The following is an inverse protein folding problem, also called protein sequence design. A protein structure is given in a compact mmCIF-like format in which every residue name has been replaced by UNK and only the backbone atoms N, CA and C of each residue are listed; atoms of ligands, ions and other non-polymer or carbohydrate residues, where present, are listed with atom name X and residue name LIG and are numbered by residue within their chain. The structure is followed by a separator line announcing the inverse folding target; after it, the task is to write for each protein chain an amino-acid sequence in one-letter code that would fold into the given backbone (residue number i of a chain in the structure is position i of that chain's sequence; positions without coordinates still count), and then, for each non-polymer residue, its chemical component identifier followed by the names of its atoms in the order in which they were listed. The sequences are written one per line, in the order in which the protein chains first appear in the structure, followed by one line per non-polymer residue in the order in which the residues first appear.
data_IF_202453286472
#
_entry.id   IF_202453286472
#
_cell.length_a   1.000
_cell.length_b   1.000
_cell.length_c   1.000
_cell.angle_alpha   90.00
_cell.angle_beta   90.00
_cell.angle_gamma   90.00
#
_symmetry.space_group_name_H-M   'P 1'
#
loop_
_entity.id
_entity.type
_entity.pdbx_description
1 polymer ?
#
# COMPACT_ATOMS: atom_id res chain seq x y z
N UNK A 1 -4.33 -22.06 19.22
CA UNK A 1 -4.07 -20.34 18.21
C UNK A 1 -3.56 -19.41 18.81
N UNK A 2 -2.92 -19.02 17.99
CA UNK A 2 -1.99 -17.91 18.63
C UNK A 2 -2.50 -16.74 18.82
N UNK A 3 -1.89 -15.57 19.19
CA UNK A 3 -2.27 -14.05 19.02
C UNK A 3 -2.75 -13.54 17.82
N UNK A 4 -1.91 -14.02 17.16
CA UNK A 4 -1.54 -13.33 15.58
C UNK A 4 -2.68 -14.16 15.17
N UNK A 5 -2.83 -15.23 15.51
CA UNK A 5 -4.15 -15.57 14.30
C UNK A 5 -5.50 -15.22 15.29
N UNK A 6 -5.31 -15.23 16.14
CA UNK A 6 -7.07 -14.69 17.14
C UNK A 6 -7.16 -13.00 16.36
N UNK A 7 -6.15 -12.37 16.26
CA UNK A 7 -6.29 -11.36 15.86
C UNK A 7 -6.64 -11.18 14.21
N UNK A 8 -6.46 -11.82 13.47
CA UNK A 8 -6.20 -11.97 12.04
C UNK A 8 -7.67 -12.41 11.62
N UNK A 9 -8.54 -13.36 12.92
CA UNK A 9 -9.74 -14.06 12.41
C UNK A 9 -10.54 -12.64 12.62
N UNK A 10 -10.94 -11.82 13.41
CA UNK A 10 -11.43 -10.83 13.57
C UNK A 10 -11.41 -9.50 12.34
N UNK A 11 -10.04 -9.65 11.68
CA UNK A 11 -10.03 -8.99 10.26
C UNK A 11 -10.75 -9.98 9.39
N UNK A 12 -10.73 -10.89 9.57
CA UNK A 12 -11.60 -11.59 8.02
C UNK A 12 -13.06 -11.17 8.49
N UNK A 13 -13.33 -11.38 9.58
CA UNK A 13 -15.20 -11.27 10.28
C UNK A 13 -15.20 -9.66 9.49
N UNK A 14 -14.67 -9.09 9.91
CA UNK A 14 -14.87 -7.60 9.63
C UNK A 14 -14.53 -7.83 8.21
N UNK A 15 -13.63 -7.81 7.34
CA UNK A 15 -13.62 -8.04 5.85
C UNK A 15 -15.22 -8.22 5.52
N UNK A 16 -15.42 -9.81 5.86
CA UNK A 16 -16.31 -10.59 5.37
C UNK A 16 -17.92 -9.61 5.75
N UNK A 17 -18.07 -9.08 6.20
CA UNK A 17 -18.85 -7.94 7.17
C UNK A 17 -19.48 -6.90 6.10
N UNK A 18 -18.14 -6.00 5.41
CA UNK A 18 -17.93 -4.66 4.93
C UNK A 18 -18.19 -5.34 3.37
N UNK A 19 -17.46 -6.27 3.03
CA UNK A 19 -17.09 -6.62 1.67
C UNK A 19 -18.96 -6.77 1.25
N UNK A 20 -19.85 -7.58 1.71
CA UNK A 20 -21.44 -8.20 1.75
C UNK A 20 -21.93 -6.81 1.71
N UNK A 21 -21.84 -5.94 3.06
CA UNK A 21 -22.88 -4.93 3.12
C UNK A 21 -22.51 -3.55 2.14
N UNK A 22 -21.12 -3.30 1.19
CA UNK A 22 -20.91 -2.43 0.06
C UNK A 22 -21.90 -2.62 -0.65
N UNK A 23 -22.47 -3.31 -1.16
CA UNK A 23 -23.51 -3.47 -2.51
C UNK A 23 -24.72 -2.70 -1.62
N UNK A 24 -25.68 -3.18 -0.90
CA UNK A 24 -26.40 -2.78 0.34
C UNK A 24 -26.71 -1.12 0.27
N UNK A 25 -24.87 -0.47 0.79
CA UNK A 25 -24.96 0.95 0.73
C UNK A 25 -24.83 1.68 -0.47
N UNK A 26 -24.55 1.35 -1.46
CA UNK A 26 -24.09 1.59 -2.74
C UNK A 26 -25.70 1.84 -3.48
N UNK A 27 -26.07 0.92 -3.88
CA UNK A 27 -27.67 0.53 -3.79
C UNK A 27 -28.53 1.45 -3.71
N UNK A 28 -28.55 1.94 -2.27
CA UNK A 28 -29.53 3.28 -1.58
C UNK A 28 -28.88 4.48 -2.27
N UNK A 29 -28.26 4.36 -3.52
CA UNK A 29 -27.21 5.68 -3.75
C UNK A 29 -27.67 5.73 -5.27
N UNK A 30 -28.17 7.15 -5.83
CA UNK A 30 -28.24 7.66 -7.30
C UNK A 30 -27.37 6.80 -8.13
N UNK A 31 -27.18 6.20 -9.37
CA UNK A 31 -26.32 5.49 -9.99
C UNK A 31 -25.03 6.17 -10.30
N UNK A 32 -24.61 7.42 -10.38
CA UNK A 32 -23.90 8.49 -10.60
C UNK A 32 -22.65 8.05 -9.54
N UNK A 33 -23.18 8.15 -7.59
CA UNK A 33 -22.34 7.63 -7.01
C UNK A 33 -22.18 6.43 -6.78
N UNK A 34 -22.94 5.72 -7.23
CA UNK A 34 -22.64 4.01 -6.96
C UNK A 34 -21.06 3.70 -7.21
N UNK A 35 -21.04 3.75 -8.35
CA UNK A 35 -19.36 3.19 -8.28
C UNK A 35 -18.35 4.26 -7.24
N UNK A 36 -18.64 5.41 -7.16
CA UNK A 36 -17.80 6.30 -6.66
C UNK A 36 -17.69 5.31 -5.24
N UNK A 37 -18.85 5.24 -4.53
CA UNK A 37 -18.69 5.05 -3.05
C UNK A 37 -18.27 3.47 -2.67
N UNK A 38 -18.72 2.29 -3.81
CA UNK A 38 -17.91 0.97 -3.69
C UNK A 38 -16.73 1.05 -3.77
N UNK A 39 -15.72 1.69 -4.19
CA UNK A 39 -14.46 2.53 -4.90
C UNK A 39 -13.67 2.75 -3.72
N UNK A 40 -14.60 3.46 -3.12
CA UNK A 40 -14.27 4.29 -1.59
C UNK A 40 -14.33 3.76 -0.36
N UNK A 41 -15.40 2.47 -0.08
CA UNK A 41 -15.43 1.66 0.63
C UNK A 41 -14.18 0.83 0.46
N UNK A 42 -13.96 -0.08 -0.69
CA UNK A 42 -13.08 -0.46 -1.04
C UNK A 42 -11.65 -0.39 -0.19
N UNK A 43 -11.36 1.18 -1.23
CA UNK A 43 -10.29 1.65 -0.44
C UNK A 43 -10.02 1.84 1.31
N UNK A 44 -10.74 2.18 2.08
CA UNK A 44 -10.83 2.65 2.98
C UNK A 44 -10.50 0.76 4.19
N UNK A 45 -11.66 -0.07 2.73
CA UNK A 45 -11.08 -1.01 3.78
C UNK A 45 -9.49 -1.89 3.68
N UNK A 46 -8.96 -1.73 2.79
CA UNK A 46 -7.62 -1.85 2.09
C UNK A 46 -6.42 -1.55 3.25
N UNK A 47 -6.94 0.03 3.31
CA UNK A 47 -6.23 1.09 4.16
C UNK A 47 -6.37 0.12 5.67
N UNK A 48 -7.79 -0.22 6.43
CA UNK A 48 -7.79 -0.27 7.45
C UNK A 48 -7.21 -1.71 7.58
N UNK A 49 -7.35 -2.81 6.77
CA UNK A 49 -6.14 -4.03 6.84
C UNK A 49 -4.69 -3.33 6.75
N UNK A 50 -4.33 -3.12 5.80
CA UNK A 50 -3.04 -2.63 6.17
C UNK A 50 -2.53 -1.84 7.42
N UNK A 51 -2.86 -1.45 8.30
CA UNK A 51 -2.99 -0.83 9.23
C UNK A 51 -2.96 -2.03 10.33
N UNK A 52 -3.72 -2.18 10.25
CA UNK A 52 -4.10 -3.88 11.33
C UNK A 52 -2.54 -4.93 11.43
N UNK A 53 -2.53 -5.31 10.23
CA UNK A 53 -1.35 -6.20 9.78
C UNK A 53 -0.38 -5.28 9.54
N UNK A 54 0.04 -4.11 9.81
CA UNK A 54 1.45 -3.85 10.55
C UNK A 54 1.40 -3.67 12.05
N UNK A 55 0.55 -3.18 12.96
CA UNK A 55 0.13 -3.28 14.18
C UNK A 55 0.57 -4.95 14.25
N UNK A 56 0.20 -5.60 14.29
CA UNK A 56 -0.29 -7.26 14.51
C UNK A 56 1.30 -7.57 14.00
N UNK A 57 1.77 -7.20 13.27
CA UNK A 57 3.46 -7.87 13.37
C UNK A 57 4.50 -7.24 13.84
N UNK A 58 3.94 -5.67 14.38
CA UNK A 58 4.57 -4.89 15.63
C UNK A 58 4.57 -5.23 16.89
N UNK A 59 3.14 -5.49 17.58
CA UNK A 59 2.92 -6.12 18.74
C UNK A 59 2.98 -7.24 18.82
N UNK A 60 2.61 -8.06 17.99
CA UNK A 60 2.03 -9.88 18.30
C UNK A 60 3.36 -10.61 17.83
N UNK A 61 3.96 -10.66 16.49
CA UNK A 61 4.81 -10.95 15.66
C UNK A 61 6.36 -10.71 16.50
N UNK A 62 6.29 -9.61 16.32
CA UNK A 62 8.05 -9.07 17.17
C UNK A 62 7.49 -8.38 18.15
N UNK A 63 6.32 -8.70 19.22
CA UNK A 63 6.74 -8.30 20.33
C UNK A 63 7.03 -7.09 20.40
N UNK A 64 7.20 -5.98 20.35
CA UNK A 64 7.37 -5.19 20.48
C UNK A 64 5.97 -3.53 21.04
N UNK A 65 6.90 -2.54 22.06
CA UNK A 65 5.66 -1.69 22.28
C UNK A 65 4.98 -0.81 21.34
N UNK A 66 3.97 -0.45 21.04
CA UNK A 66 3.39 0.01 20.36
C UNK A 66 3.21 1.56 20.23
N UNK A 67 3.87 1.87 21.18
CA UNK A 67 4.07 3.39 21.69
C UNK A 67 5.31 3.87 20.97
N UNK A 68 6.58 3.57 20.26
CA UNK A 68 7.28 3.29 19.40
C UNK A 68 6.47 3.12 18.08
N UNK A 69 5.45 2.60 17.57
CA UNK A 69 4.89 3.33 16.72
C UNK A 69 4.09 4.25 16.34
N UNK A 70 4.04 4.97 14.79
CA UNK A 70 3.47 6.17 14.77
C UNK A 70 2.33 5.84 13.66
N UNK A 71 0.91 5.59 13.06
CA UNK A 71 0.47 5.10 11.55
C UNK A 71 0.01 6.27 11.48
N UNK A 72 0.26 7.61 10.58
CA UNK A 72 -0.57 8.74 10.07
C UNK A 72 -0.28 8.44 8.06
N UNK A 73 -1.61 9.73 7.89
CA UNK A 73 -1.34 9.98 6.90
C UNK A 73 -0.39 11.23 6.33
N UNK A 74 0.07 11.83 7.20
CA UNK A 74 0.87 13.44 7.29
C UNK A 74 1.91 13.40 5.78
N UNK A 75 1.83 14.36 5.54
CA UNK A 75 2.17 14.95 3.76
C UNK A 75 3.52 15.63 4.55
N UNK A 76 4.37 15.02 3.27
CA UNK A 76 5.76 15.36 3.88
C UNK A 76 5.98 15.96 2.35
N UNK A 77 7.09 17.55 2.58
CA UNK A 77 6.83 17.98 1.80
C UNK A 77 8.30 17.81 1.05
N UNK A 78 8.25 17.34 0.00
CA UNK A 78 9.35 17.45 -0.99
C UNK A 78 10.03 18.71 -2.00
N UNK A 79 10.89 19.04 -1.83
CA UNK A 79 11.66 20.11 -2.35
C UNK A 79 11.95 19.82 -3.50
N UNK A 80 12.27 20.71 -4.53
CA UNK A 80 13.10 21.08 -5.18
C UNK A 80 14.32 20.60 -5.70
N UNK A 81 14.68 19.36 -6.41
CA UNK A 81 16.20 18.59 -6.75
C UNK A 81 17.04 19.95 -7.51
N UNK A 82 18.21 20.11 -7.49
CA UNK A 82 19.09 20.38 -7.44
C UNK A 82 19.27 20.27 -9.22
N UNK A 83 19.42 19.15 -9.26
CA UNK A 83 20.01 18.69 -11.30
C UNK A 83 18.75 19.02 -11.87
N UNK A 84 17.32 19.10 -11.52
CA UNK A 84 16.49 19.69 -11.95
C UNK A 84 16.47 21.29 -12.26
N UNK A 85 17.14 21.64 -11.61
CA UNK A 85 17.56 23.25 -11.29
C UNK A 85 18.84 23.48 -12.60
N UNK A 86 19.29 22.82 -12.40
CA UNK A 86 20.56 22.42 -13.56
C UNK A 86 20.31 22.51 -14.54
N UNK A 87 19.04 22.12 -15.58
CA UNK A 87 18.39 21.50 -16.34
C UNK A 87 17.82 22.58 -17.05
N UNK A 88 17.66 23.40 -15.98
CA UNK A 88 16.41 24.33 -16.54
C UNK A 88 17.30 25.42 -17.47
N UNK A 89 17.03 25.66 -19.20
CA UNK A 89 17.54 26.01 -20.09
C UNK A 89 17.04 27.34 -20.24
N UNK A 90 16.11 28.07 -20.05
CA UNK A 90 15.05 29.30 -20.11
C UNK A 90 16.07 30.38 -18.55
N UNK A 91 16.68 31.10 -18.63
CA UNK A 91 17.16 31.94 -17.99
C UNK A 91 16.61 32.71 -16.56
N UNK A 92 15.07 33.55 -17.27
CA UNK A 92 14.11 33.74 -16.28
C UNK A 92 13.29 32.59 -15.52
N UNK A 93 13.22 31.51 -16.01
CA UNK A 93 12.21 30.13 -15.00
C UNK A 93 13.57 29.72 -14.63
N UNK A 94 14.67 29.88 -14.86
CA UNK A 94 15.69 29.01 -13.86
C UNK A 94 15.84 30.49 -12.70
N UNK A 95 15.97 31.51 -13.06
CA UNK A 95 16.12 32.62 -11.90
C UNK A 95 14.68 33.01 -10.77
N UNK A 96 13.92 32.08 -11.67
CA UNK A 96 12.02 32.38 -10.58
C UNK A 96 12.58 30.93 -9.99
N UNK A 97 13.10 29.98 -9.89
CA UNK A 97 12.43 28.63 -9.13
C UNK A 97 13.77 29.01 -8.13
N UNK A 98 15.14 29.29 -8.57
CA UNK A 98 16.20 29.74 -7.50
C UNK A 98 15.31 30.23 -6.24
N UNK A 99 14.98 31.77 -6.70
CA UNK A 99 14.32 32.32 -5.59
C UNK A 99 13.59 31.84 -5.10
N UNK A 100 12.86 31.27 -5.81
CA UNK A 100 11.07 30.50 -4.67
C UNK A 100 11.77 29.30 -4.05
N UNK A 101 12.88 28.47 -4.36
CA UNK A 101 12.80 27.09 -3.83
C UNK A 101 12.21 26.82 -2.54
N UNK A 102 12.42 27.23 -1.83
CA UNK A 102 11.74 26.98 -0.62
C UNK A 102 10.22 26.58 -0.41
N UNK A 103 9.53 28.17 -1.60
CA UNK A 103 8.29 27.95 -1.54
C UNK A 103 7.24 26.70 -2.59
N UNK A 104 8.19 26.37 -3.72
CA UNK A 104 8.16 25.10 -4.80
C UNK A 104 8.13 23.86 -4.08
N UNK A 105 7.37 23.51 -2.97
CA UNK A 105 7.01 21.96 -2.83
C UNK A 105 5.94 21.09 -2.95
N UNK A 106 6.36 19.59 -3.19
CA UNK A 106 5.60 18.79 -3.87
C UNK A 106 4.78 18.65 -2.16
N UNK A 107 3.45 17.95 -1.63
CA UNK A 107 2.99 18.19 -0.65
C UNK A 107 2.86 16.15 -0.75
N UNK A 108 4.24 15.26 -0.56
CA UNK A 108 3.34 13.78 -1.02
C UNK A 108 3.27 13.29 0.43
N UNK A 109 2.16 12.03 0.08
CA UNK A 109 2.31 10.96 1.23
C UNK A 109 1.29 9.93 0.51
N UNK A 110 1.99 8.48 1.83
CA UNK A 110 1.37 7.42 1.39
C UNK A 110 -0.11 7.32 2.17
N UNK A 111 -1.29 5.88 1.69
CA UNK A 111 -2.26 5.89 2.30
C UNK A 111 -2.57 5.56 3.72
N UNK A 112 -1.04 4.80 3.91
CA UNK A 112 -0.63 4.68 5.58
C UNK A 112 1.02 4.74 5.34
N UNK A 113 1.62 5.48 6.37
CA UNK A 113 2.78 5.48 6.58
C UNK A 113 3.13 4.79 8.23
N UNK A 114 4.50 4.35 7.96
CA UNK A 114 4.75 3.75 9.59
C UNK A 114 5.74 4.42 10.12
N UNK A 115 5.77 4.97 11.30
CA UNK A 115 6.82 5.61 11.91
C UNK A 115 7.38 4.93 12.84
N UNK A 116 8.71 4.02 13.73
CA UNK A 116 8.98 3.77 14.44
C UNK A 116 10.81 4.50 15.05
N UNK A 117 10.27 5.19 15.98
CA UNK A 117 11.01 6.19 17.37
C UNK A 117 10.44 7.25 16.16
N UNK A 118 9.70 8.01 15.52
CA UNK A 118 10.13 9.08 14.78
C UNK A 118 10.54 8.89 13.47
N UNK A 119 10.75 7.35 12.95
CA UNK A 119 11.79 7.92 11.87
C UNK A 119 10.67 6.82 10.76
N UNK A 120 10.24 7.57 9.47
CA UNK A 120 9.47 6.80 8.31
C UNK A 120 10.00 5.33 8.35
N UNK A 121 9.34 4.03 8.18
CA UNK A 121 9.96 2.97 8.00
C UNK A 121 9.25 1.77 6.92
N UNK A 122 7.66 2.08 6.91
CA UNK A 122 6.64 1.62 5.98
C UNK A 122 5.84 2.46 5.39
N UNK A 123 6.73 3.06 4.23
CA UNK A 123 5.44 4.05 2.75
C UNK A 123 4.45 3.22 2.55
N UNK A 124 3.35 2.97 2.79
CA UNK A 124 2.42 1.84 2.11
C UNK A 124 1.34 2.36 1.47
N UNK A 125 1.08 2.32 0.12
CA UNK A 125 0.05 2.61 -1.04
C UNK A 125 -0.94 1.27 -0.89
N UNK A 126 -2.22 2.11 -0.74
CA UNK A 126 -3.01 0.93 -0.76
C UNK A 126 -4.27 1.29 -2.05
N UNK A 127 -4.51 -0.11 -2.46
CA UNK A 127 -5.55 -0.05 -3.01
C UNK A 127 -6.80 -1.21 -3.76
N UNK A 128 -7.89 -0.98 -3.87
CA UNK A 128 -8.53 -2.14 -4.34
C UNK A 128 -8.33 -2.93 -5.25
N UNK A 129 -7.80 -2.63 -6.26
CA UNK A 129 -6.99 -3.36 -6.85
C UNK A 129 -5.92 -2.70 -7.72
N UNK A 130 -4.77 -3.35 -8.32
CA UNK A 130 -4.02 -2.63 -8.86
C UNK A 130 -3.73 -2.97 -10.39
N UNK A 131 -3.30 -2.12 -11.76
CA UNK A 131 -3.05 -2.49 -12.47
C UNK A 131 -1.76 -1.67 -13.06
N UNK A 132 -1.01 -2.09 -14.42
CA UNK A 132 -0.03 -1.57 -14.87
C UNK A 132 0.28 -0.08 -15.20
N UNK A 133 -0.99 0.67 -15.18
CA UNK A 133 -1.13 2.14 -15.36
C UNK A 133 -0.75 2.76 -13.54
N UNK A 134 -1.02 2.23 -12.91
CA UNK A 134 -1.33 2.69 -11.59
C UNK A 134 0.32 2.02 -10.89
N UNK A 135 0.84 0.85 -11.14
CA UNK A 135 1.89 0.54 -11.05
C UNK A 135 3.01 1.72 -11.76
N UNK A 136 2.94 1.92 -12.95
CA UNK A 136 3.81 3.08 -13.26
C UNK A 136 4.04 4.73 -12.09
N UNK A 137 2.63 4.82 -11.82
CA UNK A 137 2.46 6.21 -10.84
C UNK A 137 3.26 5.33 -9.33
N UNK A 138 2.58 4.09 -8.74
CA UNK A 138 3.19 3.63 -7.52
C UNK A 138 5.04 3.40 -8.04
N UNK A 139 5.77 3.16 -8.56
CA UNK A 139 7.34 3.46 -9.32
C UNK A 139 7.93 4.23 -9.32
N UNK A 140 7.31 5.83 -9.34
CA UNK A 140 7.20 7.12 -9.59
C UNK A 140 7.24 7.89 -7.98
N UNK A 141 6.25 7.48 -7.67
CA UNK A 141 5.96 7.08 -5.89
C UNK A 141 6.73 7.28 -5.47
N UNK A 142 7.40 5.94 -5.34
CA UNK A 142 8.30 5.03 -4.64
C UNK A 142 9.73 5.97 -4.60
N UNK A 143 9.84 6.01 -5.90
CA UNK A 143 11.35 6.88 -6.48
C UNK A 143 11.29 8.44 -5.64
N UNK A 144 10.51 9.06 -5.74
CA UNK A 144 10.33 10.33 -4.94
C UNK A 144 10.57 10.16 -3.43
N UNK A 145 10.01 9.01 -2.56
CA UNK A 145 10.26 8.75 -1.12
C UNK A 145 11.41 7.88 -0.85
N UNK A 146 12.30 7.55 -1.73
CA UNK A 146 14.01 6.70 -2.23
C UNK A 146 14.77 8.16 -2.15
N UNK A 147 14.10 8.99 -2.86
CA UNK A 147 15.27 10.31 -2.81
C UNK A 147 15.16 11.21 -1.76
N UNK A 148 13.60 11.25 -1.36
CA UNK A 148 13.19 12.55 -0.73
C UNK A 148 13.18 11.92 0.74
N UNK A 149 13.27 11.11 1.14
CA UNK A 149 13.16 10.46 2.83
C UNK A 149 13.80 9.35 3.40
N UNK A 150 14.89 8.80 2.10
CA UNK A 150 15.58 7.85 2.07
C UNK A 150 14.56 6.41 2.43
N UNK A 151 13.65 6.06 1.86
CA UNK A 151 12.73 4.90 2.08
C UNK A 151 13.54 4.23 1.27
N UNK A 152 14.54 2.59 1.50
CA UNK A 152 14.39 2.09 0.74
C UNK A 152 13.51 0.79 -0.09
N UNK A 153 12.66 0.87 0.40
CA UNK A 153 11.60 -0.13 -0.06
C UNK A 153 10.02 0.28 0.09
N UNK A 154 9.58 0.36 -0.75
CA UNK A 154 7.39 0.93 -0.78
C UNK A 154 7.18 -0.04 -0.78
N UNK A 155 5.86 -0.16 -0.18
CA UNK A 155 4.93 -1.28 -0.08
C UNK A 155 3.58 -1.00 -0.94
N UNK A 156 3.02 -1.73 -1.90
CA UNK A 156 2.00 -1.68 -2.28
C UNK A 156 0.66 -3.10 -1.94
N UNK A 157 -0.14 -2.52 -0.92
CA UNK A 157 -1.15 -3.33 -0.24
C UNK A 157 -2.62 -3.27 -1.49
N UNK A 158 -2.91 -4.61 -2.14
CA UNK A 158 -3.87 -4.16 -3.01
C UNK A 158 -5.00 -5.65 -2.38
N UNK A 159 -6.74 -5.28 -2.59
CA UNK A 159 -7.30 -6.44 -2.46
C UNK A 159 -7.05 -7.93 -3.72
N UNK A 160 -7.01 -7.11 -5.10
CA UNK A 160 -7.46 -8.20 -6.26
C UNK A 160 -5.94 -7.16 -6.70
N UNK A 161 -5.16 -8.49 -7.76
CA UNK A 161 -3.88 -8.35 -8.52
C UNK A 161 -4.64 -8.05 -10.01
N UNK A 162 -4.76 -6.95 -10.72
CA UNK A 162 -4.80 -6.87 -12.04
C UNK A 162 -3.88 -6.51 -13.02
N UNK A 163 -3.22 -7.77 -12.94
CA UNK A 163 -1.09 -6.95 -13.36
C UNK A 163 -0.89 -7.99 -14.73
N UNK A 164 -2.23 -8.96 -14.40
CA UNK A 164 -1.86 -10.12 -15.94
C UNK A 164 -0.89 -11.41 -14.76
N UNK A 165 -2.18 -12.14 -13.68
CA UNK A 165 -1.55 -13.09 -12.89
C UNK A 165 -2.01 -12.67 -11.29
N UNK A 166 -1.95 -13.94 -10.86
CA UNK A 166 -2.26 -13.82 -9.47
C UNK A 166 -1.01 -13.60 -8.92
N UNK A 167 -0.81 -12.30 -7.62
CA UNK A 167 0.66 -11.82 -6.78
C UNK A 167 0.11 -12.30 -6.05
N UNK A 168 -0.78 -13.41 -5.06
CA UNK A 168 -0.77 -14.06 -3.92
C UNK A 168 0.11 -15.03 -3.89
N UNK A 169 0.41 -15.66 -4.85
CA UNK A 169 0.70 -17.06 -4.89
C UNK A 169 1.69 -17.40 -6.06
N UNK A 170 2.96 -17.75 -5.18
CA UNK A 170 4.01 -18.53 -5.98
C UNK A 170 4.55 -19.81 -6.69
N UNK A 171 3.25 -20.39 -6.41
CA UNK A 171 3.76 -21.97 -7.30
C UNK A 171 3.01 -22.47 -8.84
N UNK A 172 1.64 -21.40 -9.01
CA UNK A 172 1.21 -21.91 -10.17
C UNK A 172 1.05 -20.68 -11.18
N UNK A 173 1.26 -19.79 -10.83
CA UNK A 173 0.73 -18.88 -11.66
C UNK A 173 2.16 -17.79 -12.32
N UNK A 174 1.61 -17.16 -13.67
CA UNK A 174 2.39 -16.03 -14.30
C UNK A 174 1.89 -14.67 -13.03
N UNK A 175 3.06 -14.73 -12.52
CA UNK A 175 3.37 -13.29 -11.46
C UNK A 175 3.39 -11.79 -12.58
N UNK A 176 2.32 -11.44 -12.86
CA UNK A 176 1.65 -9.98 -13.92
C UNK A 176 1.82 -10.82 -15.06
N UNK A 177 1.59 -9.80 -15.83
CA UNK A 177 2.45 -9.53 -17.21
C UNK A 177 3.74 -9.27 -17.90
N UNK A 178 4.02 -9.87 -19.04
CA UNK A 178 5.88 -9.18 -19.30
C UNK A 178 5.60 -7.93 -19.15
N UNK A 179 4.74 -6.96 -19.63
CA UNK A 179 4.93 -5.53 -19.47
C UNK A 179 4.75 -4.73 -17.73
N UNK A 180 4.02 -5.69 -16.90
CA UNK A 180 4.13 -5.43 -15.12
C UNK A 180 6.02 -5.96 -14.92
N UNK A 181 6.56 -7.21 -15.38
CA UNK A 181 8.07 -7.24 -15.04
C UNK A 181 8.82 -5.98 -15.96
N UNK A 182 8.66 -5.67 -17.26
CA UNK A 182 9.43 -4.83 -17.86
C UNK A 182 9.42 -3.35 -16.67
N UNK A 183 8.06 -2.44 -16.56
CA UNK A 183 7.88 -1.70 -16.06
C UNK A 183 8.88 -1.62 -14.50
N UNK A 184 8.32 -3.02 -13.79
CA UNK A 184 9.28 -3.32 -12.35
C UNK A 184 11.13 -3.34 -12.74
N UNK A 185 11.32 -3.53 -13.70
CA UNK A 185 12.97 -3.94 -14.29
C UNK A 185 13.47 -2.64 -14.28
N UNK A 186 12.92 -0.94 -14.80
CA UNK A 186 13.22 -0.14 -15.50
C UNK A 186 13.38 0.76 -14.09
N UNK A 187 12.98 0.82 -12.82
CA UNK A 187 12.78 1.71 -12.03
C UNK A 187 14.01 0.91 -11.03
N UNK A 188 14.81 1.98 -10.05
CA UNK A 188 15.69 1.44 -9.35
C UNK A 188 14.70 1.37 -7.49
N UNK A 189 13.32 0.87 -7.28
CA UNK A 189 13.51 0.75 -6.39
C UNK A 189 12.77 -0.85 -5.95
N UNK A 190 12.68 -0.22 -4.47
CA UNK A 190 12.01 -1.88 -4.11
C UNK A 190 10.88 -2.02 -3.95
N UNK A 191 9.81 -2.32 -4.79
CA UNK A 191 8.65 -2.32 -4.67
C UNK A 191 7.51 -3.41 -4.29
N UNK A 192 7.76 -3.55 -2.74
CA UNK A 192 6.68 -5.13 -2.57
C UNK A 192 5.26 -5.17 -2.65
N UNK A 193 5.04 -6.08 -3.55
CA UNK A 193 3.74 -6.34 -3.55
C UNK A 193 2.99 -7.08 -2.89
N UNK A 194 1.74 -7.16 -1.97
CA UNK A 194 1.22 -7.49 -1.08
C UNK A 194 -0.42 -7.40 -1.83
N UNK A 195 -0.93 -8.97 -2.68
CA UNK A 195 -1.97 -9.24 -2.81
C UNK A 195 -3.07 -10.07 -1.48
N UNK A 196 -4.30 -9.45 -1.54
CA UNK A 196 -4.83 -9.94 -0.40
C UNK A 196 -5.76 -11.19 -0.49
N UNK A 197 -6.37 -11.35 -1.79
CA UNK A 197 -7.41 -12.11 -2.60
C UNK A 197 -6.67 -12.97 -3.71
N UNK A 198 -7.04 -14.40 -3.45
CA UNK A 198 -6.46 -14.81 -4.51
C UNK A 198 -7.12 -14.85 -5.69
N UNK A 199 -6.49 -15.43 -7.11
CA UNK A 199 -6.77 -14.96 -8.01
C UNK A 199 -6.68 -13.68 -8.55
N UNK A 200 -6.62 -13.48 -10.05
CA UNK A 200 -7.02 -12.49 -10.61
C UNK A 200 -7.94 -11.77 -10.44
N UNK A 201 -8.34 -10.29 -10.84
CA UNK A 201 -9.55 -9.25 -10.76
C UNK A 201 -9.89 -9.79 -12.15
N UNK A 202 -11.64 -9.51 -12.11
CA UNK A 202 -12.56 -9.87 -13.21
C UNK A 202 -13.40 -8.64 -13.01
N UNK A 203 -13.32 -7.66 -14.47
CA UNK A 203 -13.99 -6.69 -13.99
C UNK A 203 -15.63 -7.39 -13.85
N UNK A 204 -16.10 -8.28 -14.55
CA UNK A 204 -17.39 -8.84 -14.71
C UNK A 204 -17.68 -9.33 -13.47
N UNK A 205 -16.56 -9.54 -12.59
CA UNK A 205 -17.32 -10.57 -11.35
C UNK A 205 -17.02 -9.82 -10.32
N UNK A 206 -17.24 -8.69 -10.07
CA UNK A 206 -17.00 -7.58 -8.58
C UNK A 206 -17.50 -8.36 -7.10
N UNK A 207 -16.10 -8.46 -6.62
CA UNK A 207 -15.87 -9.26 -5.26
C UNK A 207 -17.31 -8.40 -4.07
N UNK A 208 -18.14 -7.96 -3.90
CA UNK A 208 -19.10 -7.33 -3.25
C UNK A 208 -20.70 -7.96 -4.41
N UNK A 209 -20.49 -8.60 -4.92
CA UNK A 209 -21.74 -9.95 -5.08
C UNK A 209 -21.53 -10.82 -4.55
N UNK A 210 -22.56 -11.69 -4.33
CA UNK A 210 -22.43 -12.72 -3.24
C UNK A 210 -21.87 -13.56 -4.19
N UNK A 211 -22.01 -13.62 -5.20
CA UNK A 211 -22.01 -14.72 -6.35
C UNK A 211 -20.64 -14.53 -7.09
N UNK A 212 -19.92 -13.85 -6.27
CA UNK A 212 -18.57 -13.42 -7.00
C UNK A 212 -17.82 -13.29 -5.50
N UNK A 213 -18.33 -13.08 -4.60
CA UNK A 213 -17.29 -13.00 -3.57
C UNK A 213 -16.23 -13.72 -3.23
N UNK A 214 -15.13 -13.17 -2.98
CA UNK A 214 -13.61 -13.80 -2.83
C UNK A 214 -13.24 -13.94 -1.30
N UNK A 215 -12.87 -15.11 -0.42
CA UNK A 215 -12.91 -14.96 0.54
C UNK A 215 -11.53 -14.59 0.75
N UNK A 216 -11.19 -14.05 2.58
CA UNK A 216 -9.85 -13.45 2.90
C UNK A 216 -9.24 -14.12 3.70
N UNK A 217 -8.57 -14.92 3.08
CA UNK A 217 -7.88 -15.87 3.77
C UNK A 217 -6.84 -16.23 4.74
N UNK A 218 -6.98 -16.64 5.89
CA UNK A 218 -5.80 -16.66 6.98
C UNK A 218 -4.78 -17.04 6.44
N UNK A 219 -3.96 -17.78 5.40
CA UNK A 219 -2.82 -17.99 4.75
C UNK A 219 -2.02 -16.52 4.30
N UNK A 220 -2.94 -15.77 4.03
CA UNK A 220 -2.52 -14.50 2.60
C UNK A 220 -2.12 -13.43 3.78
N UNK A 221 -3.25 -13.62 4.94
CA UNK A 221 -2.77 -12.51 6.41
C UNK A 221 -1.95 -12.81 6.90
N UNK A 222 -1.12 -13.90 7.08
CA UNK A 222 -0.15 -14.26 7.54
C UNK A 222 1.18 -14.08 7.11
N UNK A 223 0.84 -14.17 5.43
CA UNK A 223 2.59 -13.73 4.44
C UNK A 223 2.20 -12.71 4.67
N UNK A 224 1.55 -11.94 4.71
CA UNK A 224 1.29 -10.39 4.66
C UNK A 224 2.17 -9.67 6.28
N UNK A 225 1.82 -10.26 7.40
CA UNK A 225 2.29 -10.07 8.21
C UNK A 225 3.84 -10.51 8.58
N UNK A 226 4.10 -11.93 7.85
CA UNK A 226 5.44 -12.13 8.02
C UNK A 226 6.24 -10.97 7.03
N UNK A 227 5.59 -10.64 6.00
CA UNK A 227 6.72 -9.65 5.22
C UNK A 227 6.89 -8.21 6.26
N UNK A 228 5.78 -7.96 6.63
CA UNK A 228 5.51 -6.67 7.72
C UNK A 228 7.03 -7.05 8.77
N UNK A 229 6.66 -7.68 9.33
CA UNK A 229 7.56 -8.54 10.53
C UNK A 229 9.12 -8.33 9.63
N UNK A 230 9.24 -9.00 8.91
CA UNK A 230 10.64 -8.85 8.48
C UNK A 230 11.55 -7.55 8.19
N UNK A 231 10.12 -6.70 7.56
CA UNK A 231 10.97 -5.62 7.25
C UNK A 231 10.70 -4.82 8.46
N UNK A 232 10.25 -4.59 9.58
CA UNK A 232 9.97 -3.83 10.46
C UNK A 232 11.43 -4.59 11.98
N UNK A 233 11.69 -5.82 11.32
CA UNK A 233 12.84 -6.42 12.68
C UNK A 233 14.29 -6.13 12.36
N UNK A 234 14.89 -4.77 12.07
CA UNK A 234 16.04 -3.86 12.02
C UNK A 234 15.53 -3.15 13.14
N UNK A 235 14.48 -3.00 13.52
CA UNK A 235 14.01 -1.49 14.29
C UNK A 235 13.49 -2.24 15.71
N UNK A 236 13.36 -3.70 15.67
CA UNK A 236 13.07 -4.77 16.84
C UNK A 236 14.25 -4.38 17.82
N UNK A 237 13.89 -3.92 19.54
CA UNK A 237 15.13 -3.72 20.03
C UNK A 237 14.60 -5.48 20.44
N UNK A 238 16.07 -5.83 21.44
CA UNK A 238 16.70 -7.01 21.71
C UNK A 238 15.02 -7.14 23.27
N UNK A 239 14.54 -8.00 23.08
CA UNK A 239 14.08 -8.59 24.78
C UNK A 239 15.02 -8.70 25.52
N UNK A 240 15.12 -8.07 26.47
CA UNK A 240 16.08 -8.64 27.91
C UNK A 240 15.01 -9.61 28.80
N UNK A 241 15.34 -11.35 28.46
CA UNK A 241 14.96 -11.95 28.86
C UNK A 241 15.19 -12.35 30.35
#
# INVERSE_FOLDING_TARGET
MTKVEEKLNVLIAEYNKLVKEIDDVAASSNDRAYGGIIRSKKGELVEHIARELVKIAWTEALRQDISRMEINKKKMPIGINDAYIARISDPNVKTYVQNNRNSLVYKFGTDVQVFIDGKLVLPIECKAYAENAMIKRILFDAELMKEAVGADTYYLVQLESQLGGDYSELNDVTYGSPATHALLSHIDVNLTIITLLKGERDVNKPIHKPEFFKELKMSELLKAVNIFANALKKYAREQNV
#
